data_IF_844699625105
#
_entry.id   IF_844699625105
#
_cell.length_a   1.000
_cell.length_b   1.000
_cell.length_c   1.000
_cell.angle_alpha   90.00
_cell.angle_beta   90.00
_cell.angle_gamma   90.00
#
_symmetry.space_group_name_H-M   'P 1'
#
loop_
_entity.id
_entity.type
_entity.pdbx_description
1 polymer ?
#
# COMPACT_ATOMS: atom_id res chain seq x y z
N UNK A 1 17.98 -27.26 14.74
CA UNK A 1 17.40 -26.31 13.24
C UNK A 1 16.17 -26.12 13.52
N UNK A 2 15.07 -26.72 14.30
CA UNK A 2 13.75 -27.21 14.70
C UNK A 2 13.30 -25.96 15.55
N UNK A 3 14.16 -25.06 16.18
CA UNK A 3 13.93 -24.07 17.11
C UNK A 3 14.05 -22.55 16.81
N UNK A 4 14.35 -22.45 14.99
CA UNK A 4 14.00 -21.02 14.83
C UNK A 4 12.69 -21.03 14.12
N UNK A 5 12.14 -21.89 13.15
CA UNK A 5 11.10 -22.25 12.17
C UNK A 5 11.10 -23.66 11.92
N UNK A 6 9.46 -23.86 12.49
CA UNK A 6 8.73 -24.91 12.08
C UNK A 6 7.49 -24.90 11.09
N UNK A 7 7.14 -25.59 10.16
CA UNK A 7 6.23 -25.09 9.04
C UNK A 7 4.57 -25.44 9.99
N UNK A 8 4.61 -26.68 10.92
CA UNK A 8 3.29 -27.30 11.39
C UNK A 8 3.19 -25.86 12.76
N UNK A 9 3.73 -25.23 13.75
CA UNK A 9 4.05 -24.17 14.14
C UNK A 9 3.40 -23.22 13.46
N UNK A 10 4.26 -22.80 12.38
CA UNK A 10 3.39 -21.66 11.38
C UNK A 10 2.39 -21.73 10.72
N UNK A 11 2.20 -22.74 10.40
CA UNK A 11 0.61 -23.55 9.49
C UNK A 11 -0.47 -23.02 10.48
N UNK A 12 -0.59 -23.08 12.07
CA UNK A 12 -1.37 -23.43 12.92
C UNK A 12 -1.47 -22.29 13.64
N UNK A 13 -0.23 -21.09 13.53
CA UNK A 13 -0.62 -19.56 13.85
C UNK A 13 -1.46 -18.91 13.11
N UNK A 14 -1.05 -19.22 11.63
CA UNK A 14 -1.22 -18.79 10.91
C UNK A 14 -2.71 -19.05 9.93
N UNK A 15 -3.32 -19.98 11.00
CA UNK A 15 -4.73 -20.77 10.34
C UNK A 15 -5.38 -19.60 12.10
N UNK A 16 -4.71 -19.84 12.73
CA UNK A 16 -5.75 -19.22 14.26
C UNK A 16 -6.20 -17.25 13.53
N UNK A 17 -4.62 -16.98 13.36
CA UNK A 17 -4.88 -15.65 12.88
C UNK A 17 -5.50 -14.94 11.85
N UNK A 18 -5.70 -16.00 11.09
CA UNK A 18 -6.60 -16.08 9.82
C UNK A 18 -8.02 -15.99 10.48
N UNK A 19 -8.64 -17.20 10.95
CA UNK A 19 -9.82 -17.22 11.59
C UNK A 19 -10.35 -15.67 12.53
N UNK A 20 -8.93 -14.85 13.29
CA UNK A 20 -9.42 -13.83 13.92
C UNK A 20 -9.08 -12.93 13.26
N UNK A 21 -9.18 -12.91 11.54
CA UNK A 21 -8.67 -11.72 10.87
C UNK A 21 -10.17 -11.72 9.91
N UNK A 22 -10.57 -12.80 9.44
CA UNK A 22 -11.41 -13.26 8.77
C UNK A 22 -12.92 -12.13 8.53
N UNK A 23 -13.44 -11.96 10.37
CA UNK A 23 -14.26 -10.84 10.58
C UNK A 23 -14.23 -9.35 10.12
N UNK A 24 -13.01 -8.86 10.22
CA UNK A 24 -12.56 -7.83 10.04
C UNK A 24 -12.25 -7.71 8.36
N UNK A 25 -11.94 -8.64 7.57
CA UNK A 25 -11.75 -9.26 5.68
C UNK A 25 -13.35 -8.66 5.66
N UNK A 26 -14.42 -9.62 6.15
CA UNK A 26 -15.61 -9.32 5.98
C UNK A 26 -16.07 -8.09 5.94
N UNK A 27 -16.18 -7.95 7.09
CA UNK A 27 -16.86 -6.11 7.32
C UNK A 27 -16.04 -4.57 6.30
N UNK A 28 -14.98 -4.93 6.13
CA UNK A 28 -13.68 -4.26 4.96
C UNK A 28 -14.69 -4.79 3.72
N UNK A 29 -15.14 -6.01 3.33
CA UNK A 29 -15.40 -6.08 2.04
C UNK A 29 -17.14 -5.94 1.90
N UNK A 30 -17.92 -5.86 3.37
CA UNK A 30 -19.38 -4.98 3.03
C UNK A 30 -19.38 -3.82 3.20
N UNK A 31 -18.31 -2.93 3.54
CA UNK A 31 -18.01 -1.78 3.51
C UNK A 31 -18.05 -1.27 2.57
N UNK A 32 -17.24 -1.73 1.33
CA UNK A 32 -16.96 -1.62 -0.15
C UNK A 32 -18.27 -2.07 -0.99
N UNK A 33 -18.89 -3.26 -0.52
CA UNK A 33 -20.42 -2.90 -1.46
C UNK A 33 -21.51 -2.27 -0.76
N UNK A 34 -21.53 -1.68 -0.03
CA UNK A 34 -22.31 -0.44 0.59
C UNK A 34 -21.93 0.83 -0.26
N UNK A 35 -20.57 1.18 -0.74
CA UNK A 35 -19.86 1.86 -1.21
C UNK A 35 -20.31 1.85 -2.77
N UNK A 36 -19.94 0.16 -3.09
CA UNK A 36 -20.99 0.11 -4.42
C UNK A 36 -22.20 -0.01 -4.50
N UNK A 37 -22.67 0.22 -3.95
CA UNK A 37 -24.36 -0.01 -3.91
C UNK A 37 -24.46 1.48 -3.94
N UNK A 38 -24.48 2.28 -3.31
CA UNK A 38 -24.38 3.87 -3.16
C UNK A 38 -23.81 4.21 -4.48
N UNK A 39 -22.75 4.18 -5.31
CA UNK A 39 -22.12 4.47 -6.55
C UNK A 39 -23.20 4.12 -7.75
N UNK A 40 -23.44 2.63 -7.54
CA UNK A 40 -24.23 2.60 -8.70
C UNK A 40 -26.03 3.61 -8.41
N UNK A 41 -26.45 3.43 -7.33
CA UNK A 41 -27.73 4.36 -7.14
C UNK A 41 -26.83 6.01 -8.10
N UNK A 42 -26.00 6.55 -6.97
CA UNK A 42 -25.65 7.82 -7.73
C UNK A 42 -25.82 8.08 -9.28
N UNK A 43 -24.81 6.67 -9.65
CA UNK A 43 -24.79 7.05 -11.28
C UNK A 43 -26.02 6.60 -12.30
N UNK A 44 -26.79 6.25 -11.51
CA UNK A 44 -28.13 6.14 -11.98
C UNK A 44 -28.95 7.32 -12.09
N UNK A 45 -29.08 8.26 -10.34
CA UNK A 45 -29.67 9.63 -10.81
C UNK A 45 -29.11 10.55 -10.94
N UNK A 46 -27.45 10.59 -11.67
CA UNK A 46 -26.82 11.73 -11.56
C UNK A 46 -26.82 11.86 -13.22
N UNK A 47 -26.85 10.25 -13.68
CA UNK A 47 -26.34 9.92 -15.32
C UNK A 47 -24.21 10.47 -15.74
N UNK A 48 -23.91 10.64 -14.35
CA UNK A 48 -22.34 10.66 -14.39
C UNK A 48 -21.67 9.42 -13.79
N UNK A 49 -20.30 9.58 -14.41
CA UNK A 49 -19.39 8.04 -14.23
C UNK A 49 -18.35 8.22 -13.06
N UNK A 50 -18.49 9.46 -11.92
CA UNK A 50 -16.87 9.93 -11.25
C UNK A 50 -16.39 9.17 -11.15
N UNK A 51 -16.78 8.33 -10.37
CA UNK A 51 -16.70 6.60 -8.93
C UNK A 51 -15.81 6.07 -9.47
N UNK A 52 -14.83 5.69 -10.60
CA UNK A 52 -14.20 4.64 -11.12
C UNK A 52 -13.10 5.20 -10.40
N UNK A 53 -12.33 6.15 -10.46
CA UNK A 53 -11.23 6.90 -9.68
C UNK A 53 -11.79 6.19 -7.80
N UNK A 54 -12.17 6.08 -7.49
CA UNK A 54 -12.64 6.13 -6.03
C UNK A 54 -12.22 4.65 -5.48
N UNK A 55 -12.69 3.41 -6.54
CA UNK A 55 -12.72 1.96 -6.04
C UNK A 55 -10.99 1.87 -6.11
N UNK A 56 -10.71 2.31 -7.43
CA UNK A 56 -8.77 2.42 -7.41
C UNK A 56 -7.76 3.02 -6.50
N UNK A 57 -8.43 3.71 -6.32
CA UNK A 57 -7.95 4.66 -4.74
C UNK A 57 -8.41 4.10 -3.68
N UNK A 58 -9.38 3.69 -3.04
CA UNK A 58 -9.60 2.59 -1.96
C UNK A 58 -9.08 1.29 -2.29
N UNK A 59 -9.29 0.63 -2.89
CA UNK A 59 -8.01 -0.26 -3.41
C UNK A 59 -6.43 -0.01 -2.77
N UNK A 60 -6.36 0.80 -3.43
CA UNK A 60 -4.79 0.89 -2.87
C UNK A 60 -4.23 1.77 -1.68
N UNK A 61 -5.71 2.68 -1.09
CA UNK A 61 -5.21 2.97 0.18
C UNK A 61 -5.47 1.40 1.00
N UNK A 62 -6.28 0.63 0.63
CA UNK A 62 -6.74 -0.62 1.63
C UNK A 62 -5.29 -1.33 1.64
N UNK A 63 -4.88 -1.81 0.65
CA UNK A 63 -3.32 -2.41 0.53
C UNK A 63 -2.50 -1.89 1.21
N UNK A 64 -2.17 -0.21 1.33
CA UNK A 64 -1.21 0.47 1.68
C UNK A 64 -1.74 0.38 3.29
N UNK A 65 -2.62 0.84 3.63
CA UNK A 65 -2.99 0.67 5.49
C UNK A 65 -3.45 -0.97 5.68
N UNK A 66 -3.10 -1.89 4.86
CA UNK A 66 -3.18 -3.51 5.53
C UNK A 66 -2.59 -3.59 7.12
N UNK A 67 -0.91 -2.76 6.74
CA UNK A 67 -0.31 -3.29 8.10
C UNK A 67 -1.19 -2.65 9.23
N UNK A 68 -2.09 -1.38 9.23
CA UNK A 68 -2.46 -0.85 10.23
C UNK A 68 -3.56 -1.48 10.77
N UNK A 69 -4.21 -1.86 9.66
CA UNK A 69 -5.93 -2.85 10.28
C UNK A 69 -5.23 -4.11 10.91
N UNK A 70 -4.25 -4.77 10.44
CA UNK A 70 -4.09 -6.23 10.80
C UNK A 70 -2.92 -5.85 12.17
N UNK A 71 -3.04 -4.27 12.72
CA UNK A 71 -2.02 -4.58 13.81
C UNK A 71 -3.18 -4.57 14.98
N UNK A 72 -3.10 -5.52 15.89
CA UNK A 72 -3.78 -6.13 16.97
C UNK A 72 -3.57 -4.85 18.12
N UNK A 73 -4.86 -4.28 18.34
CA UNK A 73 -4.29 -3.61 20.16
C UNK A 73 -4.12 -4.92 20.78
N UNK A 74 -2.82 -5.05 21.37
CA UNK A 74 -2.59 -6.02 21.84
C UNK A 74 -3.44 -5.53 23.48
N UNK A 75 -4.84 -6.00 23.38
CA UNK A 75 -5.71 -6.21 24.39
C UNK A 75 -5.12 -6.88 25.93
N UNK A 76 -5.11 -6.70 26.80
CA UNK A 76 -4.25 -7.17 28.25
C UNK A 76 -4.41 -8.04 28.35
N UNK A 77 -5.79 -8.85 28.15
CA UNK A 77 -5.89 -10.07 28.57
C UNK A 77 -5.56 -11.18 27.62
N UNK A 78 -5.44 -11.03 25.86
CA UNK A 78 -4.92 -11.79 25.25
C UNK A 78 -2.87 -11.92 24.51
N UNK A 79 -2.65 -10.83 25.93
CA UNK A 79 -1.18 -11.40 25.32
C UNK A 79 -0.49 -12.10 26.10
N UNK A 80 -1.02 -12.48 27.11
CA UNK A 80 -0.60 -13.66 27.93
C UNK A 80 -0.67 -14.74 27.40
N UNK A 81 -1.55 -15.09 26.50
CA UNK A 81 -1.67 -16.30 25.68
C UNK A 81 -0.78 -16.23 24.35
N UNK A 82 -0.12 -15.03 23.91
CA UNK A 82 0.82 -14.55 22.97
C UNK A 82 2.10 -14.90 23.17
N UNK A 83 2.28 -14.56 24.70
CA UNK A 83 3.81 -15.17 25.15
C UNK A 83 3.87 -16.19 25.18
N UNK A 84 2.89 -16.73 25.88
CA UNK A 84 2.82 -18.59 26.19
C UNK A 84 3.40 -19.23 25.15
N UNK A 85 3.15 -18.77 24.19
CA UNK A 85 3.07 -20.01 23.03
C UNK A 85 4.33 -20.22 22.49
N UNK A 86 4.98 -21.33 22.22
CA UNK A 86 6.13 -21.54 22.20
C UNK A 86 6.57 -21.62 20.13
N UNK A 87 6.53 -20.21 20.21
CA UNK A 87 6.40 -19.44 18.85
C UNK A 87 7.61 -18.26 18.61
N UNK A 88 8.30 -18.92 17.72
CA UNK A 88 9.51 -18.00 17.17
C UNK A 88 9.00 -16.48 17.10
N UNK A 89 9.91 -15.59 17.25
CA UNK A 89 10.02 -13.73 16.82
C UNK A 89 9.55 -14.04 15.05
N UNK A 90 10.68 -15.00 14.63
CA UNK A 90 10.74 -14.85 12.84
C UNK A 90 9.37 -15.27 12.59
N UNK A 91 8.80 -16.50 13.29
CA UNK A 91 7.15 -17.13 12.90
C UNK A 91 6.45 -16.30 12.88
N UNK A 92 6.75 -15.33 14.21
CA UNK A 92 5.46 -14.41 14.22
C UNK A 92 5.36 -13.45 13.10
N UNK A 93 6.44 -12.69 13.00
CA UNK A 93 7.20 -11.67 11.87
C UNK A 93 6.33 -12.17 10.56
N UNK A 94 7.13 -13.60 10.09
CA UNK A 94 6.42 -13.89 8.86
C UNK A 94 4.99 -14.10 8.69
N UNK A 95 4.29 -14.43 9.31
CA UNK A 95 2.53 -14.64 9.63
C UNK A 95 2.02 -12.98 9.72
N UNK A 96 2.77 -11.96 10.45
CA UNK A 96 2.31 -10.92 9.69
C UNK A 96 2.60 -9.94 8.59
N UNK A 97 3.79 -10.34 8.26
CA UNK A 97 4.62 -10.19 6.54
C UNK A 97 3.15 -10.77 6.12
N UNK A 98 2.90 -12.00 5.68
CA UNK A 98 2.54 -12.34 4.73
C UNK A 98 1.14 -12.00 4.58
N UNK A 99 0.35 -11.48 5.88
CA UNK A 99 -1.07 -11.21 5.91
C UNK A 99 -1.41 -9.81 5.49
N UNK A 100 -0.05 -9.01 5.10
CA UNK A 100 -0.07 -7.56 5.13
C UNK A 100 0.43 -7.60 3.67
N UNK A 101 0.92 -8.36 3.24
CA UNK A 101 1.91 -8.30 1.58
C UNK A 101 1.38 -9.19 1.30
N UNK A 102 1.02 -10.20 0.99
CA UNK A 102 0.35 -11.22 0.04
C UNK A 102 -1.44 -11.47 -0.03
N UNK A 103 -1.73 -11.47 1.20
CA UNK A 103 -3.12 -12.03 1.57
C UNK A 103 -4.08 -10.63 1.19
N UNK A 104 -3.66 -9.37 1.95
CA UNK A 104 -4.35 -8.25 1.92
C UNK A 104 -4.23 -8.03 0.14
N UNK A 105 -3.41 -7.57 -0.42
CA UNK A 105 -3.46 -7.27 -1.99
C UNK A 105 -4.09 -8.25 -2.86
N UNK A 106 -3.81 -9.64 -2.23
CA UNK A 106 -4.68 -10.52 -3.37
C UNK A 106 -5.92 -10.26 -2.97
N UNK A 107 -6.57 -9.95 -1.45
CA UNK A 107 -8.11 -9.61 -0.97
C UNK A 107 -8.76 -8.72 -1.80
N UNK A 108 -7.62 -7.92 -2.14
CA UNK A 108 -8.13 -6.22 -3.02
C UNK A 108 -8.26 -6.57 -4.53
N UNK A 109 -7.32 -7.16 -5.14
CA UNK A 109 -7.13 -7.38 -6.30
C UNK A 109 -8.48 -8.15 -6.82
N UNK A 110 -8.83 -9.95 -6.06
CA UNK A 110 -10.02 -10.63 -6.07
C UNK A 110 -11.39 -9.59 -5.36
N UNK A 111 -11.52 -8.58 -4.88
CA UNK A 111 -12.42 -7.50 -4.66
C UNK A 111 -12.56 -6.79 -5.77
N UNK A 112 -11.75 -5.87 -6.56
CA UNK A 112 -11.81 -5.07 -7.66
C UNK A 112 -12.20 -5.74 -9.10
N UNK A 113 -11.77 -7.45 -8.84
CA UNK A 113 -12.35 -8.07 -10.29
C UNK A 113 -13.54 -8.38 -9.73
N UNK A 114 -14.41 -8.68 -8.69
CA UNK A 114 -15.50 -8.80 -8.51
C UNK A 114 -16.57 -7.76 -8.31
N UNK A 115 -16.63 -6.75 -8.05
CA UNK A 115 -16.76 -5.13 -8.29
C UNK A 115 -16.62 -5.10 -10.24
N UNK A 116 -15.52 -5.19 -10.53
CA UNK A 116 -15.69 -5.23 -11.93
C UNK A 116 -16.69 -6.03 -12.81
N UNK A 117 -17.06 -7.17 -12.23
CA UNK A 117 -17.93 -8.27 -12.86
C UNK A 117 -19.03 -8.07 -12.65
N UNK A 118 -19.37 -7.54 -11.45
CA UNK A 118 -20.74 -7.25 -11.20
C UNK A 118 -21.46 -5.64 -12.08
N UNK A 119 -20.74 -4.74 -12.06
CA UNK A 119 -20.62 -3.82 -12.81
C UNK A 119 -21.39 -3.67 -14.57
N UNK A 120 -20.34 -5.37 -15.01
CA UNK A 120 -21.10 -5.77 -16.15
C UNK A 120 -22.14 -6.24 -16.51
N UNK A 121 -22.86 -6.85 -15.25
CA UNK A 121 -24.37 -7.83 -14.75
C UNK A 121 -25.41 -6.70 -15.02
N UNK A 122 -25.07 -5.44 -14.97
CA UNK A 122 -26.31 -4.46 -14.64
C UNK A 122 -26.35 -3.32 -15.54
N UNK A 123 -28.12 -3.60 -16.28
CA UNK A 123 -28.21 -2.87 -17.21
C UNK A 123 -27.73 -1.59 -17.31
N UNK A 124 -27.22 -0.70 -18.63
CA UNK A 124 -26.85 0.66 -18.63
C UNK A 124 -25.03 1.20 -19.44
N UNK A 125 -25.21 1.17 -20.32
CA UNK A 125 -23.50 1.21 -20.96
C UNK A 125 -22.81 2.11 -20.00
N UNK A 126 -22.89 3.11 -18.95
CA UNK A 126 -22.12 3.68 -18.04
C UNK A 126 -21.91 2.65 -16.80
N UNK A 127 -22.72 1.81 -16.92
CA UNK A 127 -22.30 1.15 -15.85
C UNK A 127 -21.15 -0.22 -16.32
N UNK A 128 -21.51 -0.63 -16.74
CA UNK A 128 -20.49 -1.22 -18.20
C UNK A 128 -19.14 -0.96 -18.34
N UNK A 129 -18.65 0.25 -19.01
CA UNK A 129 -18.20 1.18 -19.16
C UNK A 129 -16.69 1.40 -17.64
N UNK A 130 -17.50 1.41 -16.80
CA UNK A 130 -16.87 1.68 -15.41
C UNK A 130 -16.41 0.16 -15.18
N UNK A 131 -17.25 -0.73 -15.21
CA UNK A 131 -16.32 -2.29 -15.24
C UNK A 131 -15.18 -2.72 -15.69
N UNK A 132 -15.01 -2.27 -17.32
CA UNK A 132 -14.34 -2.16 -17.64
C UNK A 132 -13.17 -1.49 -17.61
N UNK A 133 -13.09 -0.31 -16.89
CA UNK A 133 -12.19 0.48 -16.73
C UNK A 133 -11.17 0.19 -15.16
N UNK A 134 -12.16 -0.51 -14.41
CA UNK A 134 -11.66 -1.59 -13.19
C UNK A 134 -10.64 -2.18 -13.84
N UNK A 135 -11.01 -3.40 -14.88
CA UNK A 135 -10.18 -4.24 -15.12
C UNK A 135 -9.05 -4.03 -16.23
N UNK A 136 -9.62 -3.41 -16.82
CA UNK A 136 -8.57 -2.24 -17.64
C UNK A 136 -7.19 -1.82 -16.98
N UNK A 137 -7.78 -1.04 -16.02
CA UNK A 137 -6.39 -0.27 -14.48
C UNK A 137 -5.59 -1.62 -14.52
N UNK A 138 -6.04 -2.90 -13.72
CA UNK A 138 -5.90 -3.99 -13.26
C UNK A 138 -4.57 -4.63 -14.09
N UNK A 139 -4.86 -4.36 -15.59
CA UNK A 139 -3.89 -5.06 -16.97
C UNK A 139 -3.04 -4.18 -16.50
N UNK A 140 -3.34 -2.95 -16.75
CA UNK A 140 -2.45 -1.96 -16.84
C UNK A 140 -1.14 -1.66 -15.92
N UNK A 141 -1.40 -2.13 -14.89
CA UNK A 141 -0.88 -2.26 -13.39
C UNK A 141 0.60 -2.34 -13.95
N UNK A 142 2.00 -2.27 -13.89
CA UNK A 142 3.18 -1.95 -14.44
C UNK A 142 3.64 -2.62 -13.24
N UNK A 143 4.72 -3.86 -12.97
CA UNK A 143 5.31 -3.93 -12.19
C UNK A 143 6.15 -2.84 -11.26
N UNK A 144 6.09 -1.55 -11.84
CA UNK A 144 6.83 -0.70 -11.38
C UNK A 144 5.90 0.40 -10.06
N UNK A 145 4.68 0.56 -10.24
CA UNK A 145 3.62 0.57 -9.84
C UNK A 145 3.03 -0.44 -8.73
N UNK A 146 3.51 -1.63 -8.87
CA UNK A 146 3.10 -2.87 -7.77
C UNK A 146 4.35 -2.43 -7.20
N UNK A 147 5.85 -2.34 -7.36
CA UNK A 147 6.89 -2.09 -6.65
C UNK A 147 6.70 -1.14 -5.59
N UNK A 148 6.46 -0.03 -5.82
CA UNK A 148 5.96 1.38 -5.21
C UNK A 148 4.65 1.33 -4.09
N UNK A 149 3.48 0.77 -4.68
CA UNK A 149 2.38 0.03 -3.30
C UNK A 149 3.42 -0.21 -2.74
N UNK A 150 4.00 -1.34 -2.88
CA UNK A 150 4.76 -2.36 -2.00
C UNK A 150 5.63 -1.68 -1.19
N UNK A 151 6.41 -0.88 -1.68
CA UNK A 151 7.33 0.12 -1.32
C UNK A 151 6.93 0.94 0.16
N UNK A 152 5.79 2.03 -0.62
CA UNK A 152 5.04 2.33 0.70
C UNK A 152 4.51 1.73 1.71
N UNK A 153 3.67 0.31 1.31
CA UNK A 153 2.87 -0.49 2.28
C UNK A 153 4.66 -0.74 3.08
N UNK A 154 5.06 -1.17 3.08
CA UNK A 154 6.79 -1.47 4.06
C UNK A 154 6.60 -0.11 5.08
N UNK A 155 6.93 0.71 4.88
CA UNK A 155 7.33 2.63 5.44
C UNK A 155 5.49 2.07 6.69
N UNK A 156 4.53 1.33 6.15
CA UNK A 156 3.19 1.46 7.08
C UNK A 156 3.55 0.24 7.86
N UNK A 157 4.16 -1.03 7.34
CA UNK A 157 4.31 -2.09 7.64
C UNK A 157 5.00 -1.61 9.50
N UNK A 158 6.45 -0.83 9.07
CA UNK A 158 6.97 -0.54 10.25
C UNK A 158 6.99 0.59 11.21
N UNK A 159 6.07 1.40 10.71
CA UNK A 159 5.11 2.19 11.68
C UNK A 159 4.28 1.56 12.50
N UNK A 160 3.78 0.47 12.24
CA UNK A 160 2.62 -0.15 12.91
C UNK A 160 3.60 -1.00 13.87
N UNK A 161 4.84 -1.15 14.15
CA UNK A 161 5.38 -1.38 14.69
C UNK A 161 6.08 -0.55 15.99
N UNK A 162 6.16 0.36 15.43
CA UNK A 162 6.95 1.88 16.29
C UNK A 162 6.08 2.86 16.96
N UNK A 163 4.72 2.97 16.54
CA UNK A 163 3.56 3.40 16.96
C UNK A 163 2.48 2.92 17.52
N UNK A 164 2.10 2.54 18.89
CA UNK A 164 1.20 1.99 19.47
C UNK A 164 -0.34 2.63 19.59
N UNK A 165 -0.33 3.86 19.21
CA UNK A 165 -1.45 4.43 18.95
C UNK A 165 -1.37 6.05 17.92
N UNK A 166 -2.75 5.72 17.31
CA UNK A 166 -2.81 6.56 15.90
C UNK A 166 -1.36 6.45 14.96
N UNK A 167 -1.34 5.07 14.54
CA UNK A 167 -0.88 4.82 13.84
C UNK A 167 -0.38 5.64 12.34
N UNK A 168 -1.66 5.46 11.87
CA UNK A 168 -2.10 6.09 10.54
C UNK A 168 -1.13 6.97 10.62
N UNK A 169 -1.94 8.33 11.48
CA UNK A 169 -1.71 9.82 11.27
C UNK A 169 -0.05 9.92 11.40
N UNK A 170 0.43 9.41 12.43
CA UNK A 170 2.14 9.54 12.87
C UNK A 170 2.68 8.94 11.58
N UNK A 171 2.20 7.99 11.06
CA UNK A 171 2.80 7.69 10.14
C UNK A 171 3.15 8.30 8.71
N UNK A 172 2.02 8.46 8.21
CA UNK A 172 1.49 9.91 7.15
C UNK A 172 2.08 11.03 7.63
N UNK A 173 2.39 11.55 8.80
CA UNK A 173 2.77 12.61 8.93
C UNK A 173 4.22 12.68 8.69
N UNK A 174 5.20 11.55 9.65
CA UNK A 174 6.03 11.12 9.33
C UNK A 174 6.44 11.07 7.76
N UNK A 175 5.48 10.28 6.67
CA UNK A 175 5.78 10.67 5.61
C UNK A 175 6.13 11.73 5.13
N UNK A 176 5.00 12.81 5.27
CA UNK A 176 4.96 13.97 4.99
C UNK A 176 6.48 15.04 5.03
N UNK A 177 6.70 14.90 6.31
CA UNK A 177 8.02 15.34 6.66
C UNK A 177 9.11 14.74 6.26
N UNK A 178 9.44 13.53 6.06
CA UNK A 178 10.63 13.23 5.34
C UNK A 178 10.43 13.70 3.75
N UNK A 179 9.47 13.75 3.01
CA UNK A 179 9.02 14.18 1.68
C UNK A 179 9.60 15.60 1.14
N UNK A 180 8.78 16.17 2.59
CA UNK A 180 9.73 17.68 2.52
C UNK A 180 10.81 18.08 2.33
N UNK A 181 11.97 17.63 3.90
CA UNK A 181 13.26 17.46 4.26
C UNK A 181 13.85 17.19 2.79
N UNK A 182 13.10 15.37 2.25
CA UNK A 182 14.05 15.39 0.69
C UNK A 182 14.37 16.30 -0.16
N UNK A 183 13.02 16.97 -0.80
CA UNK A 183 12.21 17.78 -1.29
C UNK A 183 13.44 18.90 -1.44
N UNK A 184 13.47 19.99 0.10
CA UNK A 184 14.40 20.69 0.51
C UNK A 184 16.11 20.74 0.23
N UNK A 185 16.44 19.60 0.56
CA UNK A 185 17.55 18.60 0.12
C UNK A 185 18.26 19.11 -0.90
N UNK A 186 17.00 18.41 -2.03
CA UNK A 186 17.49 18.15 -3.63
C UNK A 186 17.52 19.85 -4.18
N UNK A 187 16.15 20.45 -3.65
CA UNK A 187 16.47 22.00 -4.09
C UNK A 187 17.66 22.89 -3.83
N UNK A 188 18.30 22.67 -2.30
CA UNK A 188 19.67 23.08 -2.58
C UNK A 188 20.65 22.20 -3.03
N UNK A 189 20.64 21.27 -3.31
CA UNK A 189 21.30 20.19 -4.21
C UNK A 189 21.45 20.73 -5.51
N UNK A 190 20.42 20.83 -6.25
CA UNK A 190 20.21 21.43 -7.73
C UNK A 190 20.85 23.05 -7.84
N UNK A 191 20.55 23.56 -6.93
CA UNK A 191 20.88 25.41 -7.00
C UNK A 191 22.21 25.13 -6.69
N UNK A 192 22.78 24.10 -6.10
CA UNK A 192 24.83 24.88 -5.72
C UNK A 192 25.22 23.73 -6.92
N UNK A 193 24.60 23.01 -7.88
CA UNK A 193 25.29 22.24 -9.56
C UNK A 193 25.04 22.92 -10.53
N UNK A 194 23.60 23.67 -10.71
CA UNK A 194 23.27 24.16 -11.52
C UNK A 194 23.19 25.68 -11.10
N UNK A 195 24.45 26.53 -11.33
CA UNK A 195 24.03 28.06 -10.85
C UNK A 195 23.76 28.95 -11.98
N UNK A 196 23.24 28.77 -13.69
CA UNK A 196 22.75 29.13 -14.40
C UNK A 196 21.27 28.97 -14.58
N UNK A 197 20.75 30.03 -13.72
CA UNK A 197 19.39 30.65 -14.07
C UNK A 197 17.78 29.62 -14.70
N UNK A 198 17.84 28.47 -14.83
CA UNK A 198 16.76 27.67 -14.74
C UNK A 198 16.07 27.77 -14.15
N UNK A 199 14.50 27.97 -13.63
CA UNK A 199 13.65 28.07 -12.94
C UNK A 199 13.55 26.36 -13.04
N UNK A 200 13.27 25.70 -11.61
CA UNK A 200 13.02 24.44 -11.56
C UNK A 200 11.87 24.67 -10.94
N UNK A 201 10.45 24.47 -11.92
CA UNK A 201 9.44 23.83 -11.16
C UNK A 201 9.28 22.93 -10.19
N UNK A 202 8.91 22.47 -9.11
CA UNK A 202 8.47 21.15 -8.55
C UNK A 202 7.09 20.52 -8.60
N UNK A 203 7.04 19.87 -10.11
CA UNK A 203 5.86 19.28 -9.86
C UNK A 203 6.12 18.01 -9.25
N UNK A 204 4.95 17.67 -8.49
CA UNK A 204 5.14 16.66 -7.39
C UNK A 204 4.43 16.07 -8.29
N UNK A 205 4.58 14.79 -9.17
CA UNK A 205 3.70 14.00 -9.89
C UNK A 205 4.00 12.68 -8.67
N UNK A 206 2.93 12.63 -8.27
CA UNK A 206 2.99 10.61 -7.80
C UNK A 206 2.80 9.81 -8.35
N UNK A 207 2.70 9.66 -9.89
CA UNK A 207 2.98 8.81 -10.69
C UNK A 207 3.72 8.79 -11.93
N UNK A 208 4.97 9.33 -11.64
CA UNK A 208 5.75 8.77 -12.75
C UNK A 208 6.27 9.63 -13.93
N UNK A 209 5.89 10.38 -14.08
CA UNK A 209 6.04 11.60 -14.92
C UNK A 209 6.56 12.88 -14.90
N UNK A 210 7.44 13.20 -14.24
CA UNK A 210 8.00 14.67 -14.04
C UNK A 210 7.79 15.24 -15.33
N UNK A 211 6.90 16.10 -15.63
CA UNK A 211 6.67 16.95 -16.79
C UNK A 211 7.18 18.25 -16.13
N UNK A 212 8.01 18.34 -17.11
CA UNK A 212 8.85 19.76 -16.60
C UNK A 212 8.28 20.48 -17.91
N UNK A 213 6.82 20.98 -17.76
CA UNK A 213 6.67 22.34 -18.88
C UNK A 213 7.26 23.08 -19.07
N UNK A 214 8.63 23.23 -20.40
CA UNK A 214 8.79 24.82 -20.44
C UNK A 214 7.80 24.97 -21.58
N UNK A 215 7.63 25.91 -22.17
CA UNK A 215 6.64 26.71 -22.84
C UNK A 215 7.13 27.02 -24.01
N UNK A 216 7.80 26.29 -24.93
CA UNK A 216 7.96 25.77 -26.29
C UNK A 216 8.88 24.77 -26.50
N UNK A 217 9.35 23.66 -26.00
CA UNK A 217 9.95 22.55 -26.23
C UNK A 217 9.55 21.20 -25.25
N UNK A 218 8.87 20.92 -25.06
CA UNK A 218 8.65 19.53 -23.80
C UNK A 218 9.34 18.46 -24.51
N UNK A 219 11.21 18.76 -24.27
CA UNK A 219 11.94 17.33 -24.22
C UNK A 219 11.47 17.07 -22.81
N UNK A 220 10.66 16.23 -23.16
CA UNK A 220 10.52 15.27 -22.03
C UNK A 220 11.67 14.62 -21.51
N UNK A 221 11.95 14.79 -20.23
CA UNK A 221 13.46 13.94 -19.44
C UNK A 221 13.01 12.51 -19.43
N UNK A 222 12.49 12.25 -20.56
CA UNK A 222 11.82 10.59 -20.20
C UNK A 222 13.10 9.50 -21.10
N UNK A 223 14.24 10.58 -21.34
CA UNK A 223 14.84 10.12 -21.55
C UNK A 223 16.73 9.29 -21.22
N UNK A 224 16.26 10.50 -19.62
CA UNK A 224 17.24 10.72 -18.38
C UNK A 224 17.28 8.88 -18.39
N UNK A 225 17.93 7.86 -18.94
CA UNK A 225 18.08 6.24 -18.51
C UNK A 225 17.32 6.44 -16.55
N UNK A 226 16.24 5.95 -16.83
CA UNK A 226 15.36 5.93 -15.31
C UNK A 226 16.68 4.80 -14.53
N UNK A 227 17.20 5.97 -13.89
CA UNK A 227 18.54 5.50 -13.37
C UNK A 227 19.11 4.20 -12.67
N UNK A 228 19.36 3.63 -13.06
CA UNK A 228 18.36 1.84 -12.64
C UNK A 228 19.09 1.88 -11.22
N UNK A 229 20.46 2.49 -10.55
CA UNK A 229 20.17 2.50 -9.27
C UNK A 229 19.28 2.87 -8.34
N UNK A 230 18.87 4.75 -8.53
CA UNK A 230 17.74 5.26 -8.31
C UNK A 230 16.43 4.04 -8.25
N UNK A 231 16.44 3.76 -9.16
CA UNK A 231 15.13 2.53 -9.61
C UNK A 231 15.25 1.42 -8.32
N UNK A 232 16.23 0.58 -8.38
CA UNK A 232 16.53 -0.20 -7.49
C UNK A 232 16.53 0.05 -6.34
N UNK A 233 17.13 1.20 -5.83
CA UNK A 233 17.33 1.78 -4.59
C UNK A 233 16.21 1.97 -4.18
N UNK A 234 14.95 2.55 -4.85
CA UNK A 234 13.86 3.07 -4.27
C UNK A 234 12.70 2.09 -4.27
N UNK A 235 12.65 1.31 -5.48
CA UNK A 235 11.81 -0.11 -5.86
C UNK A 235 12.07 -0.92 -5.03
N UNK A 236 13.10 -1.93 -4.65
CA UNK A 236 13.40 -2.74 -4.39
C UNK A 236 14.57 -2.92 -2.79
N UNK A 237 15.49 -1.72 -3.15
CA UNK A 237 15.97 -2.59 -1.46
C UNK A 237 15.75 -1.16 -0.72
N UNK A 238 15.12 -0.23 -0.96
CA UNK A 238 13.70 0.50 0.48
C UNK A 238 12.87 -0.98 0.95
N UNK A 239 11.55 -0.99 -0.07
CA UNK A 239 10.90 -2.26 0.91
C UNK A 239 11.78 -2.98 1.34
N UNK A 240 12.48 -4.07 0.68
CA UNK A 240 13.32 -5.01 1.62
C UNK A 240 14.23 -4.67 2.96
N UNK A 241 14.70 -3.55 3.62
CA UNK A 241 15.16 -2.62 3.90
C UNK A 241 13.84 -2.20 5.01
N UNK A 242 13.17 -1.65 4.69
CA UNK A 242 12.20 -1.87 5.68
C UNK A 242 11.13 -2.88 6.21
N UNK A 243 11.38 -4.33 5.62
CA UNK A 243 10.82 -5.25 6.12
C UNK A 243 11.97 -6.00 7.26
N UNK A 244 13.29 -5.52 7.05
CA UNK A 244 14.15 -6.64 7.71
C UNK A 244 14.27 -5.34 9.08
N UNK A 245 14.10 -3.91 8.83
CA UNK A 245 14.14 -3.64 10.29
C UNK A 245 12.61 -3.71 11.39
N UNK A 246 11.15 -4.24 10.11
CA UNK A 246 10.19 -4.43 10.97
C UNK A 246 10.58 -5.71 12.06
N UNK A 247 11.44 -5.93 11.48
CA UNK A 247 11.68 -8.00 11.88
C UNK A 247 12.59 -7.32 12.95
N UNK A 248 13.71 -6.43 12.93
CA UNK A 248 14.29 -6.34 14.37
C UNK A 248 13.47 -5.40 15.17
N UNK A 249 12.52 -4.43 14.95
CA UNK A 249 11.91 -4.15 15.86
C UNK A 249 10.63 -4.67 16.46
N UNK A 250 10.18 -5.77 16.00
CA UNK A 250 9.69 -6.72 16.35
C UNK A 250 10.18 -7.47 17.55
N UNK A 251 11.45 -8.14 17.53
CA UNK A 251 12.05 -8.95 18.32
C UNK A 251 12.71 -7.87 19.12
N UNK A 252 13.09 -6.63 19.21
CA UNK A 252 13.19 -5.53 20.15
C UNK A 252 12.22 -5.69 21.24
N UNK A 253 10.50 -5.60 20.80
CA UNK A 253 9.77 -5.45 21.50
C UNK A 253 8.68 -6.86 21.84
N UNK A 254 9.80 -7.98 21.67
CA UNK A 254 8.64 -9.15 22.25
C UNK A 254 9.74 -10.08 23.47
N UNK A 255 11.07 -9.35 23.89
CA UNK A 255 12.11 -9.47 24.41
C UNK A 255 11.89 -8.59 25.79
#
# INVERSE_FOLDING_TARGET
MSNIFDIHRFGKLFTREFGRYSPKLIGIGSVGLGIFALTVIYSYVFQSSPLNFSFVAFGVALTVLAPIIYHKRVDRTNSIFDFTLPVSSFEKFLVKWSFSVILMPAFVIAYLLLIGWLYRLMPGGMCVESGSRIIDFLKSLSFEQICSISALQSFFLVGSFYFRKHVFWKVSLSLIIYFLLFALVFILFHQSMFLENHQVSLGINFWGDMMYSDSNHSHTLSGINRNLFVYISLNLVAPLGMWVVSFLKLRETEV
#
